data_IF_674730994747
#
_entry.id   IF_674730994747
#
_cell.length_a   1.000
_cell.length_b   1.000
_cell.length_c   1.000
_cell.angle_alpha   90.00
_cell.angle_beta   90.00
_cell.angle_gamma   90.00
#
_symmetry.space_group_name_H-M   'P 1'
#
loop_
_entity.id
_entity.type
_entity.pdbx_description
1 polymer ?
#
# COMPACT_ATOMS: atom_id res chain seq x y z
N UNK A 1 -9.32 -0.29 -19.37
CA UNK A 1 -9.47 0.74 -18.88
C UNK A 1 -8.31 0.87 -17.38
N UNK A 2 -7.75 1.73 -17.39
CA UNK A 2 -7.00 1.30 -16.64
C UNK A 2 -8.04 1.72 -15.13
N UNK A 3 -8.27 1.37 -13.95
CA UNK A 3 -8.55 1.13 -13.12
C UNK A 3 -8.25 2.15 -11.76
N UNK A 4 -8.97 2.92 -11.28
CA UNK A 4 -8.56 4.20 -10.42
C UNK A 4 -7.34 3.86 -9.48
N UNK A 5 -7.58 2.26 -9.26
CA UNK A 5 -6.23 1.89 -8.41
C UNK A 5 -4.81 1.79 -8.86
N UNK A 6 -5.00 1.47 -9.99
CA UNK A 6 -3.79 1.64 -11.09
C UNK A 6 -3.21 3.38 -11.18
N UNK A 7 -4.16 4.50 -11.24
CA UNK A 7 -3.61 5.32 -11.40
C UNK A 7 -2.76 5.91 -10.19
N UNK A 8 -3.88 5.64 -8.95
CA UNK A 8 -3.22 6.41 -7.66
C UNK A 8 -2.13 5.34 -7.24
N UNK A 9 -1.73 4.16 -7.45
CA UNK A 9 -0.37 3.69 -7.56
C UNK A 9 0.29 4.21 -8.26
N UNK A 10 0.60 4.94 -9.57
CA UNK A 10 1.39 5.27 -10.73
C UNK A 10 1.69 6.72 -10.14
N UNK A 11 0.72 7.18 -9.31
CA UNK A 11 1.18 8.83 -8.58
C UNK A 11 1.83 8.26 -7.52
N UNK A 12 1.36 7.54 -6.46
CA UNK A 12 2.01 7.07 -5.28
C UNK A 12 3.86 6.82 -5.43
N UNK A 13 4.17 5.91 -6.37
CA UNK A 13 4.91 5.56 -6.94
C UNK A 13 5.88 7.02 -7.36
N UNK A 14 5.29 7.95 -7.64
CA UNK A 14 6.30 9.27 -8.10
C UNK A 14 6.21 10.44 -7.21
N UNK A 15 4.91 10.48 -6.12
CA UNK A 15 5.19 11.60 -5.28
C UNK A 15 5.39 10.97 -3.82
N UNK A 16 5.13 9.72 -3.58
CA UNK A 16 5.59 8.68 -2.29
C UNK A 16 6.94 7.99 -2.41
N UNK A 17 8.58 8.48 -2.22
CA UNK A 17 9.35 7.46 -1.58
C UNK A 17 9.13 6.68 -1.36
N UNK A 18 9.00 6.03 -0.05
CA UNK A 18 7.94 4.77 0.78
C UNK A 18 7.48 3.86 -0.29
N UNK A 19 6.63 4.63 -0.61
CA UNK A 19 5.98 3.65 -1.72
C UNK A 19 7.26 3.21 -2.84
N UNK A 20 7.54 4.11 -3.41
CA UNK A 20 9.12 3.44 -4.34
C UNK A 20 10.14 2.73 -3.73
N UNK A 21 10.24 2.59 -2.33
CA UNK A 21 10.97 1.63 -1.58
C UNK A 21 10.22 0.45 -1.23
N UNK A 22 9.47 0.50 -1.36
CA UNK A 22 7.94 -0.56 -0.96
C UNK A 22 8.24 -1.74 -2.50
N UNK A 23 8.26 -0.85 -3.36
CA UNK A 23 7.84 -1.52 -4.93
C UNK A 23 9.35 -2.00 -5.29
N UNK A 24 10.32 -1.65 -5.00
CA UNK A 24 11.91 -2.26 -5.34
C UNK A 24 11.81 -3.08 -4.16
N UNK A 25 11.64 -3.16 -2.90
CA UNK A 25 12.14 -4.32 -2.39
C UNK A 25 11.21 -5.47 -2.62
N UNK A 26 9.67 -4.77 -3.08
CA UNK A 26 9.14 -6.12 -3.52
C UNK A 26 9.37 -6.69 -4.51
N UNK A 27 10.04 -5.96 -5.60
CA UNK A 27 10.26 -6.58 -7.20
C UNK A 27 11.80 -7.48 -7.18
N UNK A 28 12.87 -6.86 -5.56
CA UNK A 28 13.92 -8.07 -5.29
C UNK A 28 13.57 -9.05 -4.87
N UNK A 29 12.60 -9.09 -3.74
CA UNK A 29 11.78 -10.08 -3.39
C UNK A 29 10.74 -10.88 -4.12
N UNK A 30 10.13 -10.70 -5.51
CA UNK A 30 9.63 -11.05 -6.75
C UNK A 30 11.02 -12.35 -7.73
N UNK A 31 11.87 -11.42 -7.66
CA UNK A 31 12.97 -12.03 -8.56
C UNK A 31 13.95 -12.99 -7.84
N UNK A 32 14.02 -13.01 -6.35
CA UNK A 32 14.59 -13.81 -5.62
C UNK A 32 13.65 -15.20 -5.24
N UNK A 33 12.04 -14.87 -5.03
CA UNK A 33 11.84 -16.33 -4.95
C UNK A 33 11.30 -16.68 -6.98
N UNK A 34 11.31 -16.21 -7.90
CA UNK A 34 11.33 -16.60 -9.39
C UNK A 34 12.26 -17.26 -9.06
N UNK A 35 13.93 -17.11 -8.80
CA UNK A 35 14.75 -18.24 -8.55
C UNK A 35 14.93 -18.98 -8.15
N UNK A 36 14.34 -19.15 -6.94
CA UNK A 36 14.12 -20.24 -5.76
C UNK A 36 12.93 -21.09 -6.94
N UNK A 37 11.72 -20.55 -6.94
CA UNK A 37 10.76 -21.46 -7.72
C UNK A 37 11.10 -21.89 -9.16
N UNK A 38 12.08 -21.54 -9.59
CA UNK A 38 13.28 -22.33 -11.03
C UNK A 38 13.47 -23.27 -10.80
N UNK A 39 14.44 -23.55 -9.75
CA UNK A 39 15.07 -24.28 -9.43
C UNK A 39 14.35 -25.72 -9.10
N UNK A 40 14.23 -27.03 -9.88
CA UNK A 40 13.68 -28.03 -9.97
C UNK A 40 14.05 -28.72 -8.53
N UNK A 41 14.96 -28.64 -7.90
CA UNK A 41 15.16 -29.41 -6.91
C UNK A 41 15.88 -28.34 -5.45
N UNK A 42 14.70 -27.76 -4.78
CA UNK A 42 15.08 -26.74 -3.48
C UNK A 42 15.31 -27.83 -2.45
N UNK A 43 15.88 -27.50 -1.18
CA UNK A 43 16.63 -28.11 -0.39
C UNK A 43 15.77 -27.61 0.49
N UNK A 44 15.10 -28.59 2.02
CA UNK A 44 14.42 -27.85 2.81
C UNK A 44 14.64 -26.65 3.55
N UNK A 45 16.17 -26.47 3.28
CA UNK A 45 16.32 -25.01 3.85
C UNK A 45 15.42 -23.72 2.63
N UNK A 46 15.84 -23.80 1.57
CA UNK A 46 15.36 -23.07 0.50
C UNK A 46 14.26 -23.11 0.37
N UNK A 47 13.40 -24.17 0.83
CA UNK A 47 11.73 -24.62 0.65
C UNK A 47 11.61 -23.35 1.90
N UNK A 48 11.79 -23.48 3.24
CA UNK A 48 11.83 -22.19 4.22
C UNK A 48 12.27 -21.51 3.67
N UNK A 49 13.05 -20.81 3.06
CA UNK A 49 13.58 -19.30 2.62
C UNK A 49 12.50 -19.45 1.51
N UNK A 50 11.75 -19.83 0.61
CA UNK A 50 11.10 -19.78 -0.07
C UNK A 50 9.28 -19.11 0.51
N UNK A 51 9.33 -19.54 1.14
CA UNK A 51 8.42 -19.74 2.53
C UNK A 51 8.37 -18.48 3.04
N UNK A 52 9.33 -17.85 3.87
CA UNK A 52 9.79 -16.87 4.05
C UNK A 52 9.80 -15.34 3.24
N UNK A 53 10.42 -15.58 1.73
CA UNK A 53 10.73 -14.49 1.50
C UNK A 53 8.95 -14.37 1.20
N UNK A 54 7.93 -15.93 0.25
CA UNK A 54 6.86 -15.64 0.02
C UNK A 54 5.97 -14.31 0.82
N UNK A 55 6.13 -14.56 2.15
CA UNK A 55 5.72 -14.00 3.59
C UNK A 55 5.85 -12.68 3.31
N UNK A 56 7.18 -12.63 3.51
CA UNK A 56 7.96 -10.98 3.04
C UNK A 56 7.48 -9.56 1.94
N UNK A 57 7.30 -10.96 0.79
CA UNK A 57 6.60 -10.11 -0.04
C UNK A 57 4.79 -9.51 -0.03
N UNK A 58 4.56 -10.82 0.50
CA UNK A 58 3.32 -10.43 0.57
C UNK A 58 3.35 -9.25 1.93
N UNK A 59 3.98 -9.20 2.85
CA UNK A 59 3.81 -7.81 3.61
C UNK A 59 4.03 -6.43 3.25
N UNK A 60 5.13 -6.85 2.09
CA UNK A 60 5.17 -5.35 1.39
C UNK A 60 4.36 -5.26 0.47
N UNK A 61 3.36 -5.90 0.39
CA UNK A 61 1.94 -5.95 -0.67
C UNK A 61 1.16 -5.23 0.14
N UNK A 62 0.74 -5.32 1.63
CA UNK A 62 -0.19 -5.32 2.52
C UNK A 62 0.23 -3.71 2.95
N UNK A 63 1.42 -3.56 2.85
CA UNK A 63 1.83 -2.10 3.22
C UNK A 63 2.00 -1.60 2.38
N UNK A 64 1.44 -1.77 0.80
CA UNK A 64 1.47 -0.53 -0.15
C UNK A 64 0.10 -0.58 -0.42
N UNK A 65 -0.97 -1.63 0.06
CA UNK A 65 -2.68 -1.33 -0.28
C UNK A 65 -2.63 -0.63 1.21
N UNK A 66 -1.88 -0.24 2.31
CA UNK A 66 -2.35 0.16 3.51
C UNK A 66 -1.87 1.46 2.99
N UNK A 67 -0.64 2.18 2.06
CA UNK A 67 -0.77 3.03 1.59
C UNK A 67 -1.60 3.65 0.93
N UNK A 68 -1.98 2.51 -0.59
CA UNK A 68 -2.94 3.26 -1.24
C UNK A 68 -4.32 3.30 -0.30
N UNK A 69 -4.57 2.88 0.65
CA UNK A 69 -5.75 3.14 1.32
C UNK A 69 -6.16 4.52 2.09
N UNK A 70 -5.06 4.32 2.72
CA UNK A 70 -4.62 5.67 3.81
C UNK A 70 -4.66 7.45 2.39
N UNK A 71 -3.93 7.44 1.21
CA UNK A 71 -4.02 7.87 -0.02
C UNK A 71 -5.47 8.04 -0.29
N UNK A 72 -5.91 7.17 -0.47
CA UNK A 72 -7.54 6.93 -0.97
C UNK A 72 -8.78 7.85 -0.25
N UNK A 73 -8.31 7.79 1.00
CA UNK A 73 -9.19 8.23 2.10
C UNK A 73 -8.62 10.10 2.53
N UNK A 74 -7.19 10.10 2.14
CA UNK A 74 -6.70 11.26 1.78
C UNK A 74 -7.63 12.35 0.31
N UNK A 75 -6.97 11.54 -0.16
CA UNK A 75 -7.61 11.79 -1.97
C UNK A 75 -9.02 12.08 -2.23
N UNK A 76 -10.44 11.96 -1.43
CA UNK A 76 -11.17 12.41 -1.65
C UNK A 76 -11.35 13.06 -0.35
N UNK A 77 -11.21 14.43 -0.66
CA UNK A 77 -12.12 15.94 0.51
C UNK A 77 -13.25 15.12 0.99
N UNK A 78 -14.05 14.59 1.97
CA UNK A 78 -15.21 15.21 2.53
C UNK A 78 -15.71 16.24 2.17
N UNK A 79 -16.96 16.45 0.60
CA UNK A 79 -17.38 18.13 1.17
C UNK A 79 -17.76 18.18 2.23
N UNK A 80 -17.39 19.24 3.09
CA UNK A 80 -17.69 20.11 3.81
C UNK A 80 -19.21 19.91 3.84
N UNK A 81 -19.80 19.36 4.48
CA UNK A 81 -21.99 19.44 4.01
C UNK A 81 -22.42 19.00 5.31
N UNK A 82 -22.04 19.43 6.71
CA UNK A 82 -22.96 19.46 7.50
C UNK A 82 -21.79 20.60 8.77
N UNK A 83 -22.16 21.87 8.86
CA UNK A 83 -23.20 22.73 9.35
C UNK A 83 -23.71 22.12 10.69
N UNK A 84 -23.36 22.68 11.74
CA UNK A 84 -23.38 23.73 11.76
C UNK A 84 -22.76 24.40 13.10
N UNK A 85 -21.87 25.27 13.16
CA UNK A 85 -21.59 25.92 14.60
C UNK A 85 -22.21 27.04 14.11
N UNK A 86 -23.42 27.54 14.73
CA UNK A 86 -24.82 28.29 15.03
C UNK A 86 -23.86 28.71 16.43
N UNK A 87 -23.07 30.10 16.47
CA UNK A 87 -22.84 31.02 17.36
C UNK A 87 -24.55 31.57 17.54
N UNK A 88 -24.90 32.18 18.38
CA UNK A 88 -25.82 33.01 18.39
C UNK A 88 -25.82 33.51 20.06
N UNK A 89 -25.32 33.96 20.70
CA UNK A 89 -24.95 34.57 21.99
C UNK A 89 -26.68 34.86 22.86
N UNK A 90 -26.63 36.14 23.92
CA UNK A 90 -27.21 35.54 24.98
C UNK A 90 -28.71 35.92 25.45
N UNK A 91 -29.61 35.52 25.96
CA UNK A 91 -30.73 36.38 26.35
C UNK A 91 -31.17 35.76 28.08
N UNK A 92 -30.74 36.52 28.45
CA UNK A 92 -31.03 37.22 29.97
C UNK A 92 -32.54 36.52 30.07
N UNK A 93 -33.08 35.92 31.29
CA UNK A 93 -34.48 36.27 32.09
C UNK A 93 -34.51 35.11 33.47
#
# INVERSE_FOLDING_TARGET
MPTASHELREHLLRTNTEFRELWEQHHELDVQIAEMVDKPHLSEDEQLEEIRLKKQKLQLKDRMEDLLRRHADVAIPPSTSASSMSVSSPSQR
#
